data_IF_814255003113
#
_entry.id   IF_814255003113
#
_cell.length_a   1.000
_cell.length_b   1.000
_cell.length_c   1.000
_cell.angle_alpha   90.00
_cell.angle_beta   90.00
_cell.angle_gamma   90.00
#
_symmetry.space_group_name_H-M   'P 1'
#
loop_
_entity.id
_entity.type
_entity.pdbx_description
1 polymer ?
#
# COMPACT_ATOMS: atom_id res chain seq x y z
N UNK A 1 44.99 -36.93 -2.95
CA UNK A 1 43.91 -35.69 -3.19
C UNK A 1 44.87 -34.08 -3.56
N UNK A 2 44.35 -33.63 -4.46
CA UNK A 2 45.77 -31.84 -3.86
C UNK A 2 44.45 -31.61 -4.28
N UNK A 3 43.61 -30.65 -3.31
CA UNK A 3 42.84 -29.71 -3.61
C UNK A 3 43.40 -28.88 -3.85
N UNK A 4 42.70 -28.08 -5.40
CA UNK A 4 43.75 -26.63 -6.04
C UNK A 4 42.08 -25.80 -6.25
N UNK A 5 42.27 -24.82 -5.26
CA UNK A 5 40.89 -24.10 -4.92
C UNK A 5 41.00 -22.83 -5.56
N UNK A 6 40.03 -22.67 -7.03
CA UNK A 6 40.43 -21.54 -8.18
C UNK A 6 40.13 -20.34 -7.57
N UNK A 7 40.88 -19.36 -7.73
CA UNK A 7 40.61 -18.20 -7.45
C UNK A 7 39.75 -17.39 -8.52
N UNK A 8 38.34 -16.78 -7.43
CA UNK A 8 37.69 -16.19 -8.48
C UNK A 8 38.18 -14.53 -8.37
N UNK A 9 37.74 -13.98 -9.51
CA UNK A 9 38.84 -12.68 -9.03
C UNK A 9 37.28 -11.88 -9.05
N UNK A 10 37.26 -10.80 -8.50
CA UNK A 10 36.41 -9.83 -7.83
C UNK A 10 36.47 -8.57 -8.73
N UNK A 11 35.39 -8.69 -10.61
CA UNK A 11 35.97 -8.08 -11.27
C UNK A 11 35.04 -6.57 -10.72
N UNK A 12 35.97 -5.34 -10.15
CA UNK A 12 35.06 -4.05 -10.17
C UNK A 12 34.82 -3.31 -11.23
N UNK A 13 33.31 -3.79 -11.57
CA UNK A 13 32.68 -2.85 -12.72
C UNK A 13 31.90 -1.78 -12.08
N UNK A 14 32.44 -0.56 -12.14
CA UNK A 14 32.02 0.55 -11.27
C UNK A 14 31.53 1.22 -12.77
N UNK A 15 30.26 0.77 -12.85
CA UNK A 15 29.08 1.48 -13.93
C UNK A 15 28.56 2.64 -12.88
N UNK A 16 29.26 3.91 -12.84
CA UNK A 16 28.48 4.97 -12.01
C UNK A 16 27.12 5.41 -12.52
N UNK A 17 26.23 5.00 -11.78
CA UNK A 17 24.99 5.65 -11.73
C UNK A 17 24.97 6.55 -10.73
N UNK A 18 25.45 7.85 -11.04
CA UNK A 18 25.07 9.15 -10.49
C UNK A 18 23.79 9.31 -9.67
N UNK A 19 23.03 8.26 -9.33
CA UNK A 19 22.21 8.74 -8.44
C UNK A 19 21.96 10.25 -7.17
N UNK A 20 21.72 10.91 -7.51
CA UNK A 20 22.10 11.58 -6.28
C UNK A 20 20.72 11.78 -5.20
N UNK A 21 21.07 11.55 -4.01
CA UNK A 21 20.46 11.28 -2.86
C UNK A 21 18.91 11.83 -3.19
N UNK A 22 18.92 13.11 -3.94
CA UNK A 22 17.87 13.78 -3.99
C UNK A 22 16.70 13.18 -4.29
N UNK A 23 16.82 12.16 -5.67
CA UNK A 23 15.85 11.46 -6.23
C UNK A 23 15.40 9.91 -5.61
N UNK A 24 16.15 9.42 -4.88
CA UNK A 24 15.44 8.51 -4.33
C UNK A 24 14.54 8.61 -3.25
N UNK A 25 14.93 9.85 -2.25
CA UNK A 25 14.11 10.77 -1.18
C UNK A 25 12.85 11.25 -1.96
N UNK A 26 12.79 11.62 -3.01
CA UNK A 26 11.81 12.35 -3.46
C UNK A 26 10.86 11.00 -4.41
N UNK A 27 11.59 9.82 -4.56
CA UNK A 27 10.60 8.83 -5.06
C UNK A 27 10.11 8.18 -4.12
N UNK A 28 10.47 7.85 -2.80
CA UNK A 28 10.09 7.30 -1.60
C UNK A 28 8.77 8.34 -1.01
N UNK A 29 9.16 9.39 -0.94
CA UNK A 29 8.11 10.37 -0.65
C UNK A 29 6.58 10.47 -1.34
N UNK A 30 7.22 10.15 -2.71
CA UNK A 30 5.51 10.24 -3.79
C UNK A 30 4.91 8.57 -3.48
N UNK A 31 6.03 7.61 -3.06
CA UNK A 31 5.17 6.10 -2.75
C UNK A 31 4.38 6.21 -1.30
N UNK A 32 5.09 6.84 -0.68
CA UNK A 32 4.02 7.10 0.63
C UNK A 32 3.08 7.86 0.74
N UNK A 33 2.53 8.50 -0.47
CA UNK A 33 1.11 9.25 -0.79
C UNK A 33 -0.09 8.56 -0.66
N UNK A 34 -1.17 8.82 0.23
CA UNK A 34 -2.48 8.25 0.25
C UNK A 34 -2.80 7.53 -0.88
N UNK A 35 -3.03 8.79 -1.94
CA UNK A 35 -3.40 8.10 -3.51
C UNK A 35 -2.65 7.62 -3.63
N UNK A 36 -1.43 7.03 -4.05
CA UNK A 36 -0.80 6.26 -4.58
C UNK A 36 -1.19 4.77 -4.10
N UNK A 37 -1.11 4.50 -2.62
CA UNK A 37 -1.16 3.65 -1.70
C UNK A 37 -2.73 3.08 -2.21
N UNK A 38 -3.43 4.00 -1.82
CA UNK A 38 -5.13 3.76 -2.47
C UNK A 38 -5.31 3.39 -4.09
N UNK A 39 -4.77 3.63 -4.75
CA UNK A 39 -4.95 3.46 -6.07
C UNK A 39 -4.67 2.11 -6.27
N UNK A 40 -3.22 1.34 -5.68
CA UNK A 40 -3.02 0.06 -5.69
C UNK A 40 -4.07 -0.91 -5.11
N UNK A 41 -4.27 -0.69 -3.88
CA UNK A 41 -5.13 -1.09 -3.05
C UNK A 41 -6.94 -1.50 -3.84
N UNK A 42 -6.91 -0.16 -4.29
CA UNK A 42 -8.63 0.09 -5.80
C UNK A 42 -8.20 -1.23 -6.43
N UNK A 43 -7.06 -1.28 -6.93
CA UNK A 43 -7.08 -2.15 -8.11
C UNK A 43 -7.32 -3.72 -7.65
N UNK A 44 -6.42 -4.03 -6.52
CA UNK A 44 -6.32 -5.56 -5.90
C UNK A 44 -8.18 -5.40 -6.01
N UNK A 45 -8.57 -4.68 -4.82
CA UNK A 45 -9.88 -4.94 -4.27
C UNK A 45 -10.83 -4.84 -5.72
N UNK A 46 -10.78 -4.23 -6.95
CA UNK A 46 -11.43 -4.82 -8.13
C UNK A 46 -11.03 -6.21 -8.68
N UNK A 47 -10.06 -6.40 -8.67
CA UNK A 47 -9.52 -7.78 -9.40
C UNK A 47 -10.43 -8.96 -8.28
N UNK A 48 -10.42 -8.91 -6.86
CA UNK A 48 -10.80 -10.13 -6.38
C UNK A 48 -12.40 -9.93 -6.20
N UNK A 49 -12.73 -8.35 -6.00
CA UNK A 49 -14.38 -8.26 -5.97
C UNK A 49 -15.43 -7.93 -7.04
N UNK A 50 -14.59 -7.53 -8.28
CA UNK A 50 -15.28 -7.56 -9.80
C UNK A 50 -16.16 -6.22 -9.19
N UNK A 51 -15.43 -4.55 -8.90
CA UNK A 51 -16.20 -3.24 -8.48
C UNK A 51 -17.05 -3.08 -9.86
N UNK A 52 -17.90 -2.44 -10.22
CA UNK A 52 -18.19 -1.13 -10.63
C UNK A 52 -17.43 -0.12 -11.32
N UNK A 53 -17.46 0.67 -11.80
CA UNK A 53 -16.80 1.66 -12.03
C UNK A 53 -17.30 2.82 -10.79
N UNK A 54 -18.26 2.47 -10.52
CA UNK A 54 -18.79 3.80 -9.36
C UNK A 54 -18.06 3.17 -8.01
N UNK A 55 -18.35 2.00 -8.09
CA UNK A 55 -17.85 1.13 -6.72
C UNK A 55 -16.06 1.76 -6.56
N UNK A 56 -15.47 1.59 -7.72
CA UNK A 56 -14.00 1.53 -7.49
C UNK A 56 -13.87 3.16 -7.03
N UNK A 57 -13.97 3.68 -7.87
CA UNK A 57 -14.11 5.45 -7.52
C UNK A 57 -14.59 5.43 -5.68
N UNK A 58 -15.51 5.33 -5.36
CA UNK A 58 -15.79 5.04 -4.02
C UNK A 58 -14.88 4.57 -2.95
N UNK A 59 -14.64 3.34 -3.48
CA UNK A 59 -13.85 2.54 -2.67
C UNK A 59 -12.50 3.34 -2.58
N UNK A 60 -11.71 4.08 -3.70
CA UNK A 60 -10.75 5.10 -3.46
C UNK A 60 -10.77 5.80 -2.63
N UNK A 61 -11.79 6.55 -2.73
CA UNK A 61 -11.91 7.88 -1.56
C UNK A 61 -12.01 7.21 -0.66
N UNK A 62 -12.93 6.15 0.29
CA UNK A 62 -12.81 5.57 1.41
C UNK A 62 -11.06 5.10 1.59
N UNK A 63 -10.55 4.67 0.84
CA UNK A 63 -9.15 4.43 1.13
C UNK A 63 -7.99 5.81 1.38
N UNK A 64 -8.22 6.59 0.57
CA UNK A 64 -7.41 7.75 0.62
C UNK A 64 -7.99 8.73 2.47
N UNK A 65 -8.92 8.60 2.55
CA UNK A 65 -9.40 9.07 3.94
C UNK A 65 -9.26 8.03 5.00
N UNK A 66 -8.88 7.22 4.63
CA UNK A 66 -8.82 5.89 5.93
C UNK A 66 -7.19 6.19 6.12
N UNK A 67 -5.81 6.32 4.74
CA UNK A 67 -5.07 7.06 4.97
C UNK A 67 -4.57 7.90 5.58
N UNK A 68 -5.14 9.19 5.26
CA UNK A 68 -5.29 10.41 5.86
C UNK A 68 -5.56 10.10 7.44
N UNK A 69 -6.28 9.78 7.96
CA UNK A 69 -6.71 9.59 9.14
C UNK A 69 -5.95 8.79 9.97
N UNK A 70 -5.44 7.72 9.54
CA UNK A 70 -4.08 6.81 9.85
C UNK A 70 -2.97 7.21 10.23
N UNK A 71 -2.61 8.60 9.32
CA UNK A 71 -1.54 9.23 9.71
C UNK A 71 -1.65 9.79 10.53
N UNK A 72 -2.78 10.67 10.61
CA UNK A 72 -3.35 11.50 11.82
C UNK A 72 -3.19 10.93 13.28
N UNK A 73 -3.86 9.92 13.25
CA UNK A 73 -3.48 9.09 14.41
C UNK A 73 -2.46 8.59 14.91
N UNK A 74 -1.42 8.24 14.11
CA UNK A 74 0.22 7.90 14.19
C UNK A 74 0.44 8.99 14.79
N UNK A 75 0.72 10.17 14.18
CA UNK A 75 1.21 11.31 14.89
C UNK A 75 0.99 11.65 16.07
N UNK A 76 -0.86 11.20 16.21
CA UNK A 76 -1.00 11.96 17.80
C UNK A 76 -0.45 10.76 18.88
N UNK A 77 0.11 9.52 18.44
CA UNK A 77 -0.18 8.02 19.25
C UNK A 77 -1.24 7.78 19.96
N UNK A 78 -2.72 7.95 19.57
CA UNK A 78 -3.64 8.43 20.15
C UNK A 78 -3.92 6.89 19.62
N UNK A 79 -4.46 5.37 20.45
CA UNK A 79 -4.73 4.26 19.50
C UNK A 79 -6.22 4.43 19.53
N UNK A 80 -6.80 4.84 20.45
CA UNK A 80 -8.56 4.99 20.28
C UNK A 80 -9.00 5.75 18.66
N UNK A 81 -8.00 6.39 18.17
CA UNK A 81 -8.64 7.05 16.91
C UNK A 81 -8.04 6.20 15.69
N UNK A 82 -7.09 5.11 16.23
CA UNK A 82 -6.95 4.33 14.88
C UNK A 82 -7.94 2.92 15.02
N UNK A 83 -8.64 2.67 15.91
CA UNK A 83 -9.76 1.67 16.17
C UNK A 83 -10.92 2.44 15.51
N UNK A 84 -11.24 3.38 15.99
CA UNK A 84 -12.63 4.32 15.01
C UNK A 84 -12.34 4.27 13.85
N UNK A 85 -11.00 4.55 13.43
CA UNK A 85 -10.63 4.95 11.95
C UNK A 85 -10.93 3.89 10.93
N UNK A 86 -10.83 2.02 11.37
CA UNK A 86 -10.99 1.11 11.29
C UNK A 86 -12.56 0.56 11.07
N UNK A 87 -13.16 0.97 12.53
CA UNK A 87 -14.72 1.16 12.28
C UNK A 87 -15.27 1.82 10.94
N UNK A 88 -15.22 3.22 11.12
CA UNK A 88 -15.62 4.16 10.32
C UNK A 88 -15.32 3.63 9.07
N UNK A 89 -14.31 3.14 8.53
CA UNK A 89 -14.00 2.54 7.35
C UNK A 89 -14.68 1.56 7.02
N UNK A 90 -15.17 0.34 7.77
CA UNK A 90 -15.31 -0.95 7.78
C UNK A 90 -17.17 -0.49 7.34
N UNK A 91 -17.77 0.48 7.78
CA UNK A 91 -18.74 0.96 7.49
C UNK A 91 -18.99 1.54 6.54
N UNK A 92 -18.11 2.21 5.86
CA UNK A 92 -18.05 2.87 4.92
C UNK A 92 -17.87 1.84 3.46
N UNK A 93 -17.46 0.98 3.59
CA UNK A 93 -16.91 -0.44 2.82
C UNK A 93 -18.12 -0.97 2.74
N UNK A 94 -19.05 -1.49 3.84
CA UNK A 94 -20.14 -2.12 3.74
C UNK A 94 -21.41 -1.33 3.15
N UNK A 95 -21.68 -0.31 3.14
CA UNK A 95 -22.22 0.89 2.50
C UNK A 95 -22.05 0.92 0.55
N UNK A 96 -20.53 0.83 0.28
CA UNK A 96 -20.45 0.89 -0.87
C UNK A 96 -20.05 -0.73 -1.81
N UNK A 97 -20.23 -1.96 -1.03
CA UNK A 97 -20.14 -3.44 -1.47
C UNK A 97 -21.48 -3.85 -1.40
N UNK A 98 -21.74 -4.72 -2.52
CA UNK A 98 -22.94 -5.71 -1.99
C UNK A 98 -22.65 -6.72 -1.37
N UNK A 99 -23.49 -7.45 -0.60
CA UNK A 99 -23.51 -7.93 0.65
C UNK A 99 -22.62 -9.20 0.26
N UNK A 100 -22.63 -9.48 -0.85
CA UNK A 100 -21.58 -10.30 -1.40
C UNK A 100 -20.85 -10.34 -1.50
N UNK A 101 -20.25 -9.39 -2.12
CA UNK A 101 -18.60 -8.30 -2.03
C UNK A 101 -18.38 -8.04 -0.61
N UNK A 102 -18.97 -7.56 -0.17
CA UNK A 102 -18.74 -7.08 1.42
C UNK A 102 -18.40 -8.51 2.53
N UNK A 103 -18.74 -9.96 2.06
CA UNK A 103 -18.62 -11.01 2.66
C UNK A 103 -17.30 -11.48 2.10
N UNK A 104 -16.82 -11.30 0.54
CA UNK A 104 -15.85 -11.69 0.16
C UNK A 104 -14.50 -10.78 0.60
N UNK A 105 -15.09 -9.30 0.74
CA UNK A 105 -13.64 -8.90 1.36
C UNK A 105 -13.59 -8.76 2.78
N UNK A 106 -14.34 -8.78 3.57
CA UNK A 106 -14.05 -9.63 5.30
C UNK A 106 -13.03 -10.93 5.12
N UNK A 107 -13.23 -11.39 4.37
CA UNK A 107 -12.35 -12.66 3.69
C UNK A 107 -10.79 -11.93 3.12
N UNK A 108 -10.34 -11.28 2.93
CA UNK A 108 -9.17 -11.22 2.07
C UNK A 108 -8.20 -10.27 3.27
N UNK A 109 -7.10 -11.08 3.89
CA UNK A 109 -6.35 -10.53 4.65
C UNK A 109 -5.89 -8.99 4.03
N UNK A 110 -5.81 -8.40 5.76
CA UNK A 110 -5.27 -6.99 5.60
C UNK A 110 -4.46 -6.63 6.24
#
# INVERSE_FOLDING_TARGET
MKTSWKIFSIALLVFGFMASPVQAQALQQNQDRPEVIAKTQTAELNDALNLSGDQQRAVFRALVTRAAQTRKAGANNNADSKAQTETDFVATMKGILTETQFSKWQKIPK
#
